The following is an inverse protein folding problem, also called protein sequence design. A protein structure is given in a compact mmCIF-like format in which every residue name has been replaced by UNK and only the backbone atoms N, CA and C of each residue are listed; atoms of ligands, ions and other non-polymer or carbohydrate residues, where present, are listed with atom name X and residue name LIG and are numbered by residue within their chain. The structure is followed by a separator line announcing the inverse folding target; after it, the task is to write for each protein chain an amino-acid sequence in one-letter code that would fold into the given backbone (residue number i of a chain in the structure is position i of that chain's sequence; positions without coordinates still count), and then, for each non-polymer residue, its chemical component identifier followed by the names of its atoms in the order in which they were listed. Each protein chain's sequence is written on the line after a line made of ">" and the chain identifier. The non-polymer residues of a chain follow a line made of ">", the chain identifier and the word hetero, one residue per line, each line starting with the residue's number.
data_IF_791456983201
#
_entry.id   IF_791456983201
#
_cell.length_a   1.000
_cell.length_b   1.000
_cell.length_c   1.000
_cell.angle_alpha   90.00
_cell.angle_beta   90.00
_cell.angle_gamma   90.00
#
_symmetry.space_group_name_H-M   'P 1'
#
loop_
_entity.id
_entity.type
_entity.pdbx_description
1 polymer ?
#
# COMPACT_ATOMS: atom_id res chain seq x y z
N UNK A 1 -3.57 -21.71 -6.68
CA UNK A 1 -2.54 -21.18 -7.37
C UNK A 1 -2.31 -20.08 -7.36
N UNK A 2 -1.64 -19.46 -5.96
CA UNK A 2 -1.65 -17.57 -5.42
C UNK A 2 -0.53 -17.50 -5.14
N UNK A 3 0.89 -18.25 -4.33
CA UNK A 3 1.74 -17.67 -4.11
C UNK A 3 2.74 -17.33 -5.15
N UNK A 4 2.77 -16.92 -6.31
CA UNK A 4 3.96 -16.32 -6.67
C UNK A 4 3.35 -14.72 -7.35
N UNK A 5 2.33 -14.61 -7.36
CA UNK A 5 1.35 -13.13 -7.90
C UNK A 5 1.80 -11.70 -6.85
N UNK A 6 1.23 -12.57 -5.17
CA UNK A 6 1.63 -11.92 -3.96
C UNK A 6 3.10 -11.07 -3.83
N UNK A 7 4.13 -12.31 -4.53
CA UNK A 7 5.87 -11.88 -4.18
C UNK A 7 5.98 -10.96 -5.50
N UNK A 8 5.59 -11.33 -6.74
CA UNK A 8 5.66 -10.25 -7.86
C UNK A 8 5.12 -9.07 -7.74
N UNK A 9 4.38 -8.91 -7.27
CA UNK A 9 3.75 -7.10 -6.52
C UNK A 9 4.32 -6.60 -5.90
N UNK A 10 5.02 -7.34 -4.32
CA UNK A 10 6.04 -6.84 -3.94
C UNK A 10 7.55 -6.73 -4.31
N UNK A 11 7.85 -7.37 -5.70
CA UNK A 11 9.07 -6.97 -5.99
C UNK A 11 8.76 -6.07 -7.12
N UNK A 12 7.66 -6.00 -7.76
CA UNK A 12 7.37 -4.93 -8.91
C UNK A 12 6.81 -3.32 -8.50
N UNK A 13 6.91 -3.56 -6.46
CA UNK A 13 7.04 -2.33 -6.25
C UNK A 13 8.50 -2.09 -5.93
N UNK A 14 9.24 -2.17 -5.54
CA UNK A 14 10.30 -2.96 -5.21
C UNK A 14 11.10 -1.79 -6.30
N UNK A 15 11.51 -3.05 -7.14
CA UNK A 15 11.88 -1.87 -8.51
C UNK A 15 11.18 -0.96 -9.34
N UNK A 16 10.00 -0.19 -9.15
CA UNK A 16 9.74 0.87 -8.95
C UNK A 16 10.20 2.04 -8.00
N UNK A 17 10.27 1.67 -6.82
CA UNK A 17 10.92 2.41 -5.61
C UNK A 17 12.62 2.49 -6.70
N UNK A 18 13.27 1.53 -6.45
CA UNK A 18 14.63 1.53 -6.94
C UNK A 18 14.59 2.92 -7.86
N UNK A 19 14.26 2.08 -9.26
CA UNK A 19 14.19 3.73 -10.20
C UNK A 19 13.81 4.72 -9.82
N UNK A 20 12.76 4.86 -8.89
CA UNK A 20 12.26 5.74 -8.43
C UNK A 20 13.25 6.84 -7.59
N UNK A 21 14.16 6.15 -7.09
CA UNK A 21 15.34 6.60 -6.56
C UNK A 21 16.28 7.21 -7.45
N UNK A 22 16.61 6.82 -8.24
CA UNK A 22 17.96 6.44 -9.12
C UNK A 22 17.59 8.12 -9.84
N UNK A 23 16.48 7.49 -10.67
CA UNK A 23 15.88 8.90 -11.33
C UNK A 23 15.75 10.30 -10.68
N UNK A 24 15.51 10.32 -9.10
CA UNK A 24 15.66 11.74 -8.41
C UNK A 24 16.52 11.79 -7.82
N UNK A 25 17.17 11.06 -7.92
CA UNK A 25 18.84 11.24 -7.04
C UNK A 25 19.30 12.75 -7.26
N UNK A 26 19.81 13.60 -6.61
CA UNK A 26 20.16 15.16 -6.26
C UNK A 26 19.02 16.14 -6.92
N UNK A 27 17.69 15.75 -6.97
CA UNK A 27 16.49 16.88 -7.64
C UNK A 27 15.40 16.46 -6.10
N UNK A 28 14.57 17.93 -6.37
CA UNK A 28 13.41 17.76 -5.65
C UNK A 28 12.06 16.83 -6.29
N UNK A 29 11.62 16.31 -5.84
CA UNK A 29 10.32 14.70 -6.54
C UNK A 29 9.04 15.30 -5.31
N UNK A 30 8.29 15.46 -6.00
CA UNK A 30 6.68 15.45 -5.72
C UNK A 30 6.17 14.18 -6.33
N UNK A 31 5.91 13.50 -5.29
CA UNK A 31 4.91 12.33 -5.62
C UNK A 31 3.78 12.31 -5.13
N UNK A 32 2.77 12.08 -5.75
CA UNK A 32 1.10 12.50 -5.40
C UNK A 32 0.65 10.76 -5.94
N UNK A 33 -0.03 9.89 -4.80
CA UNK A 33 -0.63 8.80 -4.86
C UNK A 33 -2.01 9.00 -3.87
N UNK A 34 -2.57 7.56 -4.63
CA UNK A 34 -3.86 7.61 -4.02
C UNK A 34 -3.53 6.29 -2.89
N UNK A 35 -2.56 5.90 -2.67
CA UNK A 35 -1.75 4.36 -2.25
C UNK A 35 -1.26 4.87 -0.59
N UNK A 36 -1.96 4.89 0.45
CA UNK A 36 -1.04 5.46 1.71
C UNK A 36 -0.47 4.37 2.01
N UNK A 37 -0.19 3.48 1.62
CA UNK A 37 1.16 2.38 1.62
C UNK A 37 2.52 3.12 0.92
N UNK A 38 2.53 3.60 -0.07
CA UNK A 38 3.27 4.13 -1.12
C UNK A 38 4.02 5.28 -0.35
N UNK A 39 2.91 5.96 0.38
CA UNK A 39 3.49 7.35 0.71
C UNK A 39 4.75 7.08 1.89
N UNK A 40 5.30 5.87 2.58
CA UNK A 40 6.25 5.49 3.44
C UNK A 40 7.36 5.68 2.75
N UNK A 41 7.76 5.72 1.32
CA UNK A 41 9.23 5.99 1.19
C UNK A 41 9.48 7.21 0.92
N UNK A 42 8.19 8.34 1.59
CA UNK A 42 8.99 9.81 1.23
C UNK A 42 9.23 10.15 2.22
N UNK A 43 10.56 11.21 2.18
CA UNK A 43 10.98 12.08 3.35
C UNK A 43 10.04 12.87 4.01
N UNK A 44 9.16 13.34 3.23
CA UNK A 44 8.06 14.13 4.18
C UNK A 44 6.67 13.66 3.39
N UNK A 45 5.81 13.75 3.80
CA UNK A 45 4.08 13.55 3.29
C UNK A 45 3.35 14.47 3.97
N UNK A 46 2.81 14.91 2.70
CA UNK A 46 1.95 16.52 3.14
C UNK A 46 0.54 15.94 3.29
N UNK A 47 -0.36 15.59 4.05
CA UNK A 47 -2.11 15.29 3.51
C UNK A 47 -2.85 16.43 3.64
N UNK A 48 -3.55 16.17 2.47
CA UNK A 48 -4.47 17.57 2.07
C UNK A 48 -6.07 16.70 2.50
N UNK A 49 -6.95 17.71 3.03
CA UNK A 49 -8.36 17.48 2.44
C UNK A 49 -9.02 18.73 2.07
N UNK A 50 -10.14 19.14 1.92
CA UNK A 50 -11.05 19.99 1.65
C UNK A 50 -11.00 21.11 2.19
N UNK A 51 -10.69 21.00 3.83
CA UNK A 51 -9.70 22.60 4.39
C UNK A 51 -7.91 22.63 4.01
N UNK A 52 -7.70 22.08 3.41
CA UNK A 52 -6.14 22.21 3.05
C UNK A 52 -5.42 21.09 3.83
N UNK A 53 -3.92 21.63 4.02
CA UNK A 53 -2.80 20.93 4.50
C UNK A 53 -3.41 20.98 6.18
N UNK A 54 -3.69 19.68 6.35
CA UNK A 54 -3.99 18.47 7.74
C UNK A 54 -2.95 18.21 8.69
N UNK A 55 -1.92 17.54 7.82
CA UNK A 55 -0.61 17.02 8.36
C UNK A 55 0.35 16.77 7.56
N UNK A 56 1.55 17.51 8.12
CA UNK A 56 2.66 17.08 7.27
C UNK A 56 4.29 16.63 8.44
N UNK A 57 4.62 15.84 7.59
CA UNK A 57 5.55 14.95 8.39
C UNK A 57 5.97 13.85 7.98
N UNK A 58 6.97 12.95 8.41
CA UNK A 58 7.54 11.65 7.49
C UNK A 58 6.74 10.60 8.36
N UNK A 59 6.63 9.58 7.43
CA UNK A 59 5.62 8.20 8.33
C UNK A 59 5.43 7.87 9.59
N UNK A 60 6.56 7.63 10.16
CA UNK A 60 7.17 7.41 11.88
C UNK A 60 6.56 8.65 12.63
N UNK A 61 6.29 10.25 12.55
CA UNK A 61 6.10 11.52 12.69
C UNK A 61 4.69 10.95 13.09
N UNK A 62 3.90 11.21 11.90
CA UNK A 62 2.35 11.13 11.59
C UNK A 62 1.99 9.72 12.15
N UNK A 63 2.25 8.49 12.08
CA UNK A 63 2.10 6.95 13.00
C UNK A 63 1.72 7.57 14.01
N UNK A 64 2.85 7.92 15.03
CA UNK A 64 3.37 8.51 16.16
C UNK A 64 1.75 9.69 16.69
N UNK A 65 1.49 10.37 15.87
CA UNK A 65 0.75 11.23 16.38
C UNK A 65 -0.86 10.93 16.62
N UNK A 66 -1.09 9.81 15.57
CA UNK A 66 -2.57 9.00 16.04
C UNK A 66 -3.67 9.91 14.77
N UNK A 67 -2.49 10.60 14.57
CA UNK A 67 -4.36 11.75 13.65
C UNK A 67 -4.53 11.01 11.98
N UNK A 68 -4.90 11.61 11.15
CA UNK A 68 -5.85 11.50 10.32
C UNK A 68 -5.21 10.32 9.09
N UNK A 69 -4.04 10.57 9.27
CA UNK A 69 -3.15 9.87 8.29
C UNK A 69 -3.08 8.78 8.66
N UNK A 70 -2.43 8.40 10.35
CA UNK A 70 -2.55 6.88 10.89
C UNK A 70 -3.98 6.04 10.76
N UNK A 71 -4.73 7.12 11.01
CA UNK A 71 -6.36 5.67 10.89
C UNK A 71 -6.38 5.77 9.21
N UNK A 72 -5.87 6.54 8.21
CA UNK A 72 -6.18 6.12 6.74
C UNK A 72 -5.26 5.17 6.86
N UNK A 73 -4.30 5.35 6.92
CA UNK A 73 -3.03 4.20 6.82
C UNK A 73 -3.66 2.83 7.25
N UNK A 74 -3.91 3.04 8.46
CA UNK A 74 -4.72 1.57 9.17
C UNK A 74 -5.64 1.06 8.27
N UNK A 75 -6.49 1.81 7.83
CA UNK A 75 -7.79 1.65 7.06
C UNK A 75 -7.39 0.83 6.19
N UNK A 76 -6.48 1.33 5.63
CA UNK A 76 -6.27 0.94 3.59
C UNK A 76 -5.62 -0.46 4.20
N UNK A 77 -4.36 -0.21 5.14
CA UNK A 77 -3.86 -1.51 5.24
C UNK A 77 -4.69 -2.64 5.82
N UNK A 78 -5.93 -2.71 6.08
CA UNK A 78 -6.97 -3.93 6.32
C UNK A 78 -7.25 -4.43 4.98
N UNK A 79 -7.79 -3.41 3.95
CA UNK A 79 -8.29 -3.46 2.63
C UNK A 79 -6.85 -4.26 2.01
N UNK A 80 -5.67 -4.33 2.24
CA UNK A 80 -4.95 -4.90 1.38
C UNK A 80 -4.40 -6.28 2.03
N UNK A 81 -4.81 -6.73 3.25
CA UNK A 81 -4.87 -8.04 4.10
C UNK A 81 -6.30 -8.59 3.64
N UNK A 82 -7.53 -7.68 3.85
CA UNK A 82 -8.22 -8.40 3.37
C UNK A 82 -9.25 -8.42 2.01
N UNK A 83 -8.52 -7.99 1.23
CA UNK A 83 -8.78 -8.58 -0.37
C UNK A 83 -7.76 -9.83 -0.73
N UNK A 84 -7.11 -10.38 0.31
CA UNK A 84 -6.24 -11.15 -0.05
C UNK A 84 -7.24 -12.56 0.35
N UNK A 85 -7.68 -12.06 1.59
CA UNK A 85 -8.01 -13.33 2.71
C UNK A 85 -9.97 -13.79 1.50
N UNK A 86 -10.65 -12.48 0.86
CA UNK A 86 -11.64 -12.79 0.55
C UNK A 86 -11.28 -13.42 -0.88
N UNK A 87 -10.24 -13.41 -1.41
CA UNK A 87 -9.77 -13.81 -2.99
C UNK A 87 -8.97 -15.34 -2.61
N UNK A 88 -8.74 -15.93 -1.33
CA UNK A 88 -8.08 -17.24 -0.70
C UNK A 88 -9.76 -17.94 -0.55
N UNK A 89 -10.45 -17.73 -0.06
CA UNK A 89 -11.78 -17.96 0.14
C UNK A 89 -12.41 -18.46 -0.80
N UNK A 90 -12.81 -17.27 -1.99
CA UNK A 90 -13.30 -17.43 -3.58
C UNK A 90 -12.28 -18.70 -3.98
N UNK A 91 -10.91 -18.69 -3.85
CA UNK A 91 -10.05 -19.97 -4.78
C UNK A 91 -9.91 -21.60 -3.93
N UNK A 92 -10.42 -21.43 -2.79
CA UNK A 92 -10.47 -22.66 -1.84
C UNK A 92 -11.81 -23.32 -1.89
N UNK A 93 -13.12 -22.20 -1.67
CA UNK A 93 -14.54 -22.94 -2.72
C UNK A 93 -14.38 -23.38 -3.94
N UNK A 94 -13.69 -22.91 -4.61
CA UNK A 94 -13.75 -23.33 -6.43
C UNK A 94 -12.75 -24.41 -6.37
N UNK A 95 -11.82 -25.07 -5.24
CA UNK A 95 -11.10 -26.14 -5.28
C UNK A 95 -11.85 -27.32 -4.41
N UNK A 96 -12.93 -27.07 -3.73
CA UNK A 96 -13.55 -28.21 -2.87
C UNK A 96 -14.44 -28.37 -3.71
N UNK A 97 -15.45 -27.52 -4.83
CA UNK A 97 -16.13 -27.62 -5.90
C UNK A 97 -15.93 -28.96 -6.55
N UNK A 98 -14.23 -28.67 -7.21
CA UNK A 98 -13.71 -29.39 -8.30
C UNK A 98 -13.32 -30.66 -7.83
N UNK A 99 -13.47 -30.77 -6.67
CA UNK A 99 -12.53 -32.13 -6.15
C UNK A 99 -13.98 -33.11 -5.51
N UNK A 100 -15.33 -32.79 -5.23
CA UNK A 100 -16.55 -33.52 -5.24
C UNK A 100 -17.10 -33.88 -6.68
N UNK A 101 -16.21 -33.47 -8.17
CA UNK A 101 -16.98 -33.57 -9.70
C UNK A 101 -15.97 -34.87 -10.11
N UNK A 102 -14.75 -35.00 -9.63
CA UNK A 102 -13.91 -36.54 -9.84
C UNK A 102 -13.49 -37.28 -8.48
#
# INVERSE_FOLDING_TARGET
>A
MDEPTAALDALAEAEIYENFSELVKGKTAVYISHRLASTKFCDKIALFDKDGLKEYGNHEELMKLGGLYNHMFSVQGKYYTEGRESRDKDFSTMIDELSEVF
#
